data_IF_199743454651
#
_entry.id   IF_199743454651
#
_cell.length_a   1.000
_cell.length_b   1.000
_cell.length_c   1.000
_cell.angle_alpha   90.00
_cell.angle_beta   90.00
_cell.angle_gamma   90.00
#
_symmetry.space_group_name_H-M   'P 1'
#
loop_
_entity.id
_entity.type
_entity.pdbx_description
1 polymer ?
#
# COMPACT_ATOMS: atom_id res chain seq x y z
N UNK A 1 22.47 -32.91 27.29
CA UNK A 1 20.89 -32.84 27.71
C UNK A 1 20.73 -31.35 26.67
N UNK A 2 20.23 -31.76 25.22
CA UNK A 2 20.16 -30.60 24.40
C UNK A 2 18.58 -30.22 24.69
N UNK A 3 18.29 -29.15 25.50
CA UNK A 3 16.39 -28.67 25.72
C UNK A 3 16.42 -28.06 24.63
N UNK A 4 15.71 -29.07 23.50
CA UNK A 4 14.69 -28.60 22.23
C UNK A 4 14.15 -27.19 22.84
N UNK A 5 14.37 -26.11 21.54
CA UNK A 5 13.64 -24.90 21.79
C UNK A 5 12.10 -25.46 21.65
N UNK A 6 11.02 -24.31 22.48
CA UNK A 6 9.40 -24.63 22.25
C UNK A 6 9.68 -24.48 20.73
N UNK A 7 8.84 -24.59 20.22
CA UNK A 7 8.20 -24.99 18.96
C UNK A 7 7.41 -23.65 19.08
N UNK A 8 7.44 -22.94 18.17
CA UNK A 8 6.61 -21.42 17.88
C UNK A 8 5.37 -21.85 17.98
N UNK A 9 4.58 -21.46 19.10
CA UNK A 9 2.53 -21.81 18.56
C UNK A 9 2.25 -20.44 17.84
N UNK A 10 1.63 -20.69 16.55
CA UNK A 10 1.02 -19.70 16.17
C UNK A 10 -0.58 -19.73 16.15
N UNK A 11 -1.66 -18.68 16.35
CA UNK A 11 -2.73 -18.72 16.56
C UNK A 11 -3.34 -19.65 15.24
N UNK A 12 -4.09 -20.10 15.27
CA UNK A 12 -4.62 -21.21 14.80
C UNK A 12 -5.30 -20.67 12.89
N UNK A 13 -5.95 -19.37 12.98
CA UNK A 13 -5.97 -18.31 11.61
C UNK A 13 -4.82 -18.09 11.18
N UNK A 14 -3.30 -18.19 11.62
CA UNK A 14 -2.62 -18.50 10.58
C UNK A 14 -2.19 -19.32 9.88
N UNK A 15 -2.86 -20.08 9.71
CA UNK A 15 -2.77 -21.66 9.14
C UNK A 15 -3.80 -21.51 7.83
N UNK A 16 -4.82 -20.38 8.22
CA UNK A 16 -5.83 -20.53 7.22
C UNK A 16 -5.60 -19.10 6.11
N UNK A 17 -4.32 -18.66 6.07
CA UNK A 17 -3.71 -17.53 5.52
C UNK A 17 -3.15 -18.21 4.57
N UNK A 18 -3.72 -18.07 3.05
CA UNK A 18 -2.93 -18.95 1.80
C UNK A 18 -2.58 -17.51 1.38
N UNK A 19 -0.93 -18.11 1.00
CA UNK A 19 0.36 -17.32 0.17
C UNK A 19 -0.33 -16.73 -1.30
N UNK A 20 -0.42 -15.40 -1.29
CA UNK A 20 -1.15 -14.82 -2.85
C UNK A 20 -0.60 -15.23 -3.95
N UNK A 21 -1.31 -15.57 -4.73
CA UNK A 21 -0.99 -16.53 -5.85
C UNK A 21 -0.10 -15.64 -6.74
N UNK A 22 -0.40 -13.88 -6.87
CA UNK A 22 0.33 -12.99 -7.28
C UNK A 22 1.50 -12.87 -6.93
N UNK A 23 2.20 -12.95 -5.67
CA UNK A 23 3.36 -13.07 -5.06
C UNK A 23 4.32 -14.19 -5.39
N UNK A 24 3.47 -15.59 -5.22
CA UNK A 24 4.23 -16.36 -5.77
C UNK A 24 4.60 -16.59 -7.16
N UNK A 25 3.69 -16.31 -8.04
CA UNK A 25 4.06 -15.60 -9.59
C UNK A 25 5.38 -14.73 -9.69
N UNK A 26 5.37 -13.87 -8.83
CA UNK A 26 6.61 -12.96 -9.24
C UNK A 26 7.64 -13.57 -8.55
N UNK A 27 7.39 -14.51 -7.86
CA UNK A 27 8.96 -15.00 -6.62
C UNK A 27 9.18 -16.31 -7.34
N UNK A 28 8.56 -16.81 -8.28
CA UNK A 28 9.08 -17.62 -8.99
C UNK A 28 9.79 -16.56 -10.44
N UNK A 29 9.10 -15.87 -11.00
CA UNK A 29 9.25 -15.02 -12.18
C UNK A 29 11.04 -14.05 -11.36
N UNK A 30 10.90 -14.04 -10.75
CA UNK A 30 12.24 -13.53 -10.30
C UNK A 30 13.55 -14.49 -9.87
N UNK A 31 13.01 -15.81 -9.51
CA UNK A 31 14.06 -16.70 -9.82
C UNK A 31 14.25 -17.98 -10.98
N UNK A 32 13.29 -17.40 -11.85
CA UNK A 32 13.91 -17.91 -13.56
C UNK A 32 14.97 -16.38 -14.25
N UNK A 33 14.58 -15.56 -13.87
CA UNK A 33 15.25 -14.37 -14.21
C UNK A 33 16.74 -14.96 -13.37
N UNK A 34 16.82 -15.00 -12.09
CA UNK A 34 18.19 -14.92 -11.51
C UNK A 34 18.61 -16.26 -12.64
N UNK A 35 18.52 -17.46 -12.87
CA UNK A 35 18.99 -18.06 -13.57
C UNK A 35 19.29 -18.28 -14.95
N UNK A 36 19.36 -17.11 -15.64
CA UNK A 36 19.34 -16.66 -16.86
C UNK A 36 18.01 -16.47 -18.13
N UNK A 37 17.09 -17.03 -17.77
CA UNK A 37 16.11 -17.32 -18.23
C UNK A 37 15.32 -16.12 -19.08
N UNK A 38 15.19 -15.61 -20.53
CA UNK A 38 14.22 -14.91 -20.72
C UNK A 38 12.70 -14.81 -20.76
N UNK A 39 12.27 -14.17 -19.76
CA UNK A 39 10.70 -14.27 -18.85
C UNK A 39 10.14 -13.10 -19.84
N UNK A 40 8.99 -13.54 -20.13
CA UNK A 40 8.01 -12.09 -20.48
C UNK A 40 7.15 -12.72 -19.31
N UNK A 41 6.67 -11.37 -18.21
CA UNK A 41 6.13 -11.35 -17.27
C UNK A 41 4.65 -10.33 -17.08
N UNK A 42 3.80 -11.40 -17.06
CA UNK A 42 2.04 -10.44 -16.81
C UNK A 42 1.88 -10.90 -15.18
N UNK A 43 2.55 -10.97 -14.57
CA UNK A 43 1.62 -11.79 -12.87
C UNK A 43 1.35 -10.05 -12.26
N UNK A 44 2.72 -9.20 -12.33
CA UNK A 44 1.26 -7.99 -11.98
C UNK A 44 1.76 -6.85 -12.86
N UNK A 45 0.16 -6.44 -12.50
CA UNK A 45 0.04 -5.32 -13.35
C UNK A 45 1.22 -3.83 -12.79
N UNK A 46 1.68 -3.04 -12.94
CA UNK A 46 1.92 -1.81 -12.70
C UNK A 46 2.01 -0.38 -13.36
N UNK A 47 1.89 0.92 -13.47
CA UNK A 47 2.61 1.71 -14.83
C UNK A 47 3.89 1.74 -14.78
N UNK A 48 4.24 1.02 -16.31
CA UNK A 48 5.73 1.16 -16.91
C UNK A 48 6.26 2.73 -17.10
N UNK A 49 5.53 4.18 -16.69
CA UNK A 49 6.38 4.88 -16.50
C UNK A 49 6.74 5.57 -15.39
N UNK A 50 7.48 6.08 -15.22
CA UNK A 50 8.38 6.35 -13.54
C UNK A 50 7.22 7.93 -13.00
N UNK A 51 7.38 7.57 -11.83
CA UNK A 51 6.32 8.73 -11.07
C UNK A 51 7.31 9.98 -11.52
N UNK A 52 6.06 11.09 -11.94
CA UNK A 52 6.41 12.35 -12.27
C UNK A 52 7.47 12.97 -11.93
N UNK A 53 7.96 14.01 -12.04
CA UNK A 53 9.00 14.81 -11.69
C UNK A 53 8.56 15.66 -10.39
N UNK A 54 7.71 16.66 -10.49
CA UNK A 54 7.02 16.95 -9.49
C UNK A 54 6.21 16.26 -8.58
N UNK A 55 5.98 15.36 -8.92
CA UNK A 55 5.45 14.38 -7.32
C UNK A 55 6.57 14.24 -6.36
N UNK A 56 8.05 13.60 -7.15
CA UNK A 56 8.91 13.46 -6.72
C UNK A 56 9.20 14.43 -5.47
N UNK A 57 9.52 15.67 -6.58
CA UNK A 57 10.23 16.65 -6.16
C UNK A 57 9.46 17.42 -4.80
N UNK A 58 8.43 17.10 -4.77
CA UNK A 58 7.13 17.66 -3.50
C UNK A 58 7.56 16.78 -2.51
N UNK A 59 7.88 15.19 -2.76
CA UNK A 59 8.59 14.65 -1.72
C UNK A 59 9.66 14.78 -1.45
N UNK A 60 10.47 14.59 -2.22
CA UNK A 60 12.37 15.17 -1.36
C UNK A 60 12.00 16.86 -0.94
N UNK A 61 11.10 17.51 -0.90
CA UNK A 61 11.09 18.80 -0.07
C UNK A 61 10.32 18.68 1.26
N UNK A 62 9.47 17.79 1.32
CA UNK A 62 8.72 17.52 2.58
C UNK A 62 9.46 16.81 3.40
N UNK A 63 10.57 15.75 2.94
CA UNK A 63 11.66 14.95 3.63
C UNK A 63 12.91 16.21 4.14
N UNK A 64 13.40 17.21 3.50
CA UNK A 64 13.80 18.00 3.48
C UNK A 64 13.73 19.06 4.69
N UNK A 65 12.28 19.48 5.07
CA UNK A 65 11.45 20.13 5.81
C UNK A 65 10.89 19.50 7.25
N UNK A 66 11.44 18.06 7.25
CA UNK A 66 11.59 17.11 8.23
C UNK A 66 10.22 16.73 8.46
N UNK A 67 9.12 16.62 7.15
CA UNK A 67 8.18 16.42 7.92
C UNK A 67 7.84 14.88 7.57
N UNK A 68 8.30 14.47 9.01
CA UNK A 68 8.15 13.00 8.91
C UNK A 68 7.75 12.49 10.44
N UNK A 69 6.86 13.89 11.01
CA UNK A 69 6.23 13.14 12.27
C UNK A 69 4.92 12.39 12.12
N UNK A 70 4.53 12.07 13.28
CA UNK A 70 3.00 12.08 13.54
C UNK A 70 2.23 12.95 12.56
N UNK A 71 1.35 12.49 12.03
CA UNK A 71 0.32 13.54 11.55
C UNK A 71 -1.35 13.11 12.56
N UNK A 72 -2.52 14.05 12.00
CA UNK A 72 -3.92 13.41 12.76
C UNK A 72 -4.07 12.23 11.79
N UNK A 73 -4.15 11.39 12.89
CA UNK A 73 -5.48 10.00 11.70
C UNK A 73 -6.01 9.53 10.83
N UNK A 74 -6.58 10.66 10.56
CA UNK A 74 -7.89 10.95 8.93
C UNK A 74 -6.67 11.06 7.95
N UNK A 75 -5.56 11.67 8.30
CA UNK A 75 -4.56 12.18 6.86
C UNK A 75 -4.73 14.03 7.65
N UNK A 76 -3.56 14.42 6.78
CA UNK A 76 -3.88 16.16 7.38
C UNK A 76 -4.49 16.35 6.39
N UNK A 77 -5.33 18.07 6.63
CA UNK A 77 -6.14 18.94 5.99
C UNK A 77 -6.00 19.21 4.85
N UNK A 78 -5.24 19.31 4.07
CA UNK A 78 -4.34 19.74 3.37
C UNK A 78 -4.71 18.40 1.89
N UNK A 79 -4.30 17.26 2.29
CA UNK A 79 -4.29 15.96 1.73
C UNK A 79 -5.33 16.01 1.57
N UNK A 80 -6.66 15.48 2.66
CA UNK A 80 -8.22 15.76 2.74
C UNK A 80 -9.01 16.44 1.85
N UNK A 81 -8.59 17.94 2.10
CA UNK A 81 -9.05 18.40 0.92
C UNK A 81 -9.05 18.41 -0.70
N UNK A 82 -7.76 18.51 -0.89
CA UNK A 82 -7.13 17.72 -2.23
C UNK A 82 -8.41 16.53 -2.68
N UNK A 83 -8.25 15.32 -1.84
CA UNK A 83 -9.21 14.70 -2.18
C UNK A 83 -10.62 14.83 -2.61
N UNK A 84 -11.41 15.58 -1.78
CA UNK A 84 -12.07 16.10 -1.88
C UNK A 84 -12.94 16.56 -3.33
N UNK A 85 -11.68 18.07 -2.97
CA UNK A 85 -12.10 18.87 -4.23
C UNK A 85 -11.63 17.71 -5.63
N UNK A 86 -10.44 17.02 -5.91
CA UNK A 86 -10.66 16.20 -6.99
C UNK A 86 -11.98 15.24 -6.85
N UNK A 87 -12.59 14.44 -6.28
CA UNK A 87 -13.68 13.92 -6.08
C UNK A 87 -15.08 14.92 -6.70
N UNK A 88 -15.27 16.10 -6.61
CA UNK A 88 -15.97 16.73 -6.79
C UNK A 88 -16.06 17.12 -8.42
N UNK A 89 -14.63 17.47 -8.73
CA UNK A 89 -13.90 18.17 -9.99
C UNK A 89 -14.43 16.42 -11.01
N UNK A 90 -14.07 15.32 -10.78
CA UNK A 90 -14.05 13.92 -11.30
C UNK A 90 -15.57 13.75 -11.65
N UNK A 91 -16.31 13.62 -10.28
CA UNK A 91 -17.62 12.90 -10.17
C UNK A 91 -18.43 13.59 -9.79
N UNK A 92 -18.27 15.32 -9.85
CA UNK A 92 -19.68 15.70 -9.34
C UNK A 92 -20.35 15.34 -7.96
N UNK A 93 -19.29 15.02 -7.08
CA UNK A 93 -19.45 14.73 -5.95
C UNK A 93 -19.45 15.36 -4.77
N UNK A 94 -20.38 15.63 -3.56
CA UNK A 94 -20.33 17.01 -2.75
C UNK A 94 -19.75 16.12 -1.19
N UNK A 95 -18.20 16.17 -1.04
CA UNK A 95 -17.92 15.54 0.30
C UNK A 95 -17.28 16.91 1.14
N UNK A 96 -17.89 16.80 2.50
CA UNK A 96 -17.30 17.37 3.03
C UNK A 96 -15.23 16.77 3.65
N UNK A 97 -14.59 17.89 3.99
CA UNK A 97 -13.31 17.75 4.58
C UNK A 97 -12.92 16.53 5.83
N UNK A 98 -14.31 16.57 6.63
CA UNK A 98 -14.61 15.47 7.66
C UNK A 98 -14.99 13.69 7.08
N UNK A 99 -15.13 14.22 5.95
CA UNK A 99 -15.84 12.57 5.29
C UNK A 99 -14.83 11.80 4.41
N UNK A 100 -13.43 12.53 4.32
CA UNK A 100 -12.77 12.23 3.55
C UNK A 100 -11.39 11.44 4.98
N UNK A 101 -10.62 10.31 4.34
CA UNK A 101 -10.02 9.85 5.29
C UNK A 101 -8.55 8.86 4.49
N UNK A 102 -7.67 9.89 4.77
CA UNK A 102 -6.48 9.17 3.92
C UNK A 102 -5.55 7.79 4.89
N UNK A 103 -5.40 6.72 3.82
CA UNK A 103 -4.86 5.38 4.50
C UNK A 103 -3.62 5.53 3.79
N UNK A 104 -2.63 4.81 4.51
CA UNK A 104 -2.02 4.23 3.73
C UNK A 104 -2.13 2.80 2.83
N UNK A 105 -2.24 3.46 2.09
CA UNK A 105 -2.67 2.21 0.63
C UNK A 105 -4.13 1.85 0.65
N UNK A 106 -4.58 1.39 -0.76
CA UNK A 106 -6.17 1.45 -0.54
C UNK A 106 -6.36 0.11 0.01
N UNK A 107 -5.70 -1.37 0.15
CA UNK A 107 -6.08 -1.95 0.76
C UNK A 107 -6.33 -1.82 2.48
N UNK A 108 -5.90 -0.47 3.02
CA UNK A 108 -6.06 -0.56 4.47
C UNK A 108 -7.25 0.27 4.51
N UNK A 109 -7.54 1.32 3.60
CA UNK A 109 -9.18 1.60 3.27
C UNK A 109 -10.21 0.59 3.02
N UNK A 110 -9.84 -0.27 2.58
CA UNK A 110 -10.99 -1.15 2.30
C UNK A 110 -10.92 -2.47 3.50
N UNK A 111 -10.16 -2.51 4.08
CA UNK A 111 -10.10 -3.30 5.58
C UNK A 111 -11.10 -2.10 6.77
N UNK A 112 -10.82 -1.08 6.74
CA UNK A 112 -11.39 -0.08 7.67
C UNK A 112 -12.27 0.08 7.62
N UNK A 113 -13.16 0.29 5.75
CA UNK A 113 -14.47 -0.09 5.83
C UNK A 113 -15.15 -1.23 6.26
N UNK A 114 -14.85 -2.39 5.72
CA UNK A 114 -15.08 -3.22 5.93
C UNK A 114 -15.19 -4.31 7.38
N UNK A 115 -14.49 -3.61 8.20
CA UNK A 115 -14.83 -3.63 9.86
C UNK A 115 -15.88 -2.55 10.62
N UNK A 116 -15.86 -1.59 9.73
CA UNK A 116 -17.07 -0.61 10.27
C UNK A 116 -18.58 -1.24 10.15
N UNK A 117 -18.80 -1.92 8.90
CA UNK A 117 -20.05 -2.34 8.14
C UNK A 117 -20.30 -4.08 8.76
#
# INVERSE_FOLDING_TARGET
MTVAAPAKVFADRIGRIEVSATMAVAAEAAKLRGQGVNLVDFGAGEPHFATPRHIKDAAIAAIEANFTRYTVVPGIPDVRKAIVERHATDFGSEYTVDEAVFTTGGKLALFNTIQVL
#
